data_IF_142199050372
#
_entry.id   IF_142199050372
#
_cell.length_a   1.000
_cell.length_b   1.000
_cell.length_c   1.000
_cell.angle_alpha   90.00
_cell.angle_beta   90.00
_cell.angle_gamma   90.00
#
_symmetry.space_group_name_H-M   'P 1'
#
loop_
_entity.id
_entity.type
_entity.pdbx_description
1 polymer ?
#
# COMPACT_ATOMS: atom_id res chain seq x y z
N UNK A 1 81.98 15.82 -25.33
CA UNK A 1 80.83 15.17 -24.92
C UNK A 1 80.18 15.15 -23.66
N UNK A 2 79.15 16.06 -24.32
CA UNK A 2 77.87 15.83 -24.00
C UNK A 2 76.96 15.49 -25.43
N UNK A 3 75.20 15.67 -25.15
CA UNK A 3 74.23 15.58 -24.56
C UNK A 3 73.57 14.96 -25.09
N UNK A 4 72.46 13.68 -24.02
CA UNK A 4 71.04 14.08 -24.09
C UNK A 4 69.91 12.95 -24.54
N UNK A 5 69.90 12.18 -23.62
CA UNK A 5 68.92 11.11 -23.95
C UNK A 5 67.80 11.55 -23.44
N UNK A 6 66.45 11.59 -24.46
CA UNK A 6 65.10 12.74 -24.30
C UNK A 6 64.63 10.61 -23.80
N UNK A 7 63.58 11.10 -22.37
CA UNK A 7 62.78 10.40 -21.84
C UNK A 7 61.60 10.83 -22.15
N UNK A 8 60.60 9.73 -23.41
CA UNK A 8 59.26 10.12 -23.60
C UNK A 8 58.60 9.73 -22.63
N UNK A 9 57.77 10.55 -22.25
CA UNK A 9 56.56 10.59 -20.71
C UNK A 9 55.42 9.79 -21.82
N UNK A 10 55.05 8.80 -21.39
CA UNK A 10 53.78 8.04 -21.94
C UNK A 10 52.87 8.59 -21.06
N UNK A 11 51.46 8.98 -21.88
CA UNK A 11 50.54 9.69 -20.90
C UNK A 11 49.64 8.60 -21.19
N UNK A 12 49.40 7.85 -20.51
CA UNK A 12 48.41 6.82 -20.21
C UNK A 12 47.03 7.39 -19.65
N UNK A 13 46.32 7.24 -20.55
CA UNK A 13 44.57 7.87 -20.23
C UNK A 13 44.35 7.14 -19.93
N UNK A 14 43.72 6.65 -18.70
CA UNK A 14 42.90 5.86 -17.67
C UNK A 14 41.85 6.27 -18.01
N UNK A 15 41.18 5.61 -19.14
CA UNK A 15 39.42 5.89 -18.67
C UNK A 15 38.99 5.27 -17.46
N UNK A 16 38.56 5.96 -16.18
CA UNK A 16 37.81 5.43 -15.21
C UNK A 16 36.10 5.36 -15.93
N UNK A 17 35.57 4.14 -15.98
CA UNK A 17 34.32 4.33 -16.49
C UNK A 17 33.71 4.23 -14.80
N UNK A 18 33.05 5.27 -14.88
CA UNK A 18 32.15 5.76 -13.86
C UNK A 18 30.97 5.09 -13.90
N UNK A 19 30.78 4.12 -13.40
CA UNK A 19 29.58 3.44 -13.14
C UNK A 19 28.49 4.13 -12.39
N UNK A 20 27.92 4.99 -12.98
CA UNK A 20 26.74 5.22 -12.40
C UNK A 20 25.71 4.71 -11.60
N UNK A 21 26.31 4.03 -10.40
CA UNK A 21 25.11 3.53 -9.45
C UNK A 21 24.25 4.47 -9.31
N UNK A 22 22.94 4.09 -10.36
CA UNK A 22 21.78 4.67 -9.92
C UNK A 22 21.36 4.27 -8.88
N UNK A 23 21.93 4.67 -7.69
CA UNK A 23 21.06 4.55 -6.38
C UNK A 23 19.62 5.34 -6.42
N UNK A 24 18.59 4.32 -7.09
CA UNK A 24 17.24 4.71 -6.80
C UNK A 24 16.67 4.98 -5.95
N UNK A 25 16.37 6.66 -6.13
CA UNK A 25 15.44 7.27 -5.48
C UNK A 25 14.33 6.18 -5.24
N UNK A 26 13.49 5.83 -4.08
CA UNK A 26 12.56 4.92 -3.36
C UNK A 26 11.42 6.06 -4.33
N UNK A 27 11.34 6.08 -5.32
CA UNK A 27 10.26 6.44 -6.42
C UNK A 27 9.28 5.97 -6.62
N UNK A 28 8.19 6.28 -6.64
CA UNK A 28 6.89 5.48 -6.62
C UNK A 28 6.64 5.75 -7.91
N UNK A 29 6.77 4.10 -8.51
CA UNK A 29 6.64 4.02 -10.09
C UNK A 29 4.99 3.89 -10.17
N UNK A 30 4.70 4.54 -11.44
CA UNK A 30 3.61 4.15 -12.42
C UNK A 30 2.97 2.68 -12.75
N UNK A 31 2.05 1.97 -12.54
CA UNK A 31 1.24 0.69 -12.37
C UNK A 31 0.60 0.94 -13.43
N UNK A 32 0.26 2.00 -14.12
CA UNK A 32 -1.11 2.22 -14.90
C UNK A 32 -0.79 4.11 -15.39
N UNK A 33 -1.89 3.97 -16.83
CA UNK A 33 -2.50 5.31 -17.08
C UNK A 33 -3.41 6.04 -16.32
N UNK A 34 -3.25 7.04 -16.38
CA UNK A 34 -4.52 8.36 -15.35
C UNK A 34 -6.00 7.96 -15.92
N UNK A 35 -6.48 7.71 -14.90
CA UNK A 35 -8.21 7.17 -14.92
C UNK A 35 -8.99 8.60 -14.64
N UNK A 36 -10.09 9.09 -15.07
CA UNK A 36 -10.62 10.05 -14.18
C UNK A 36 -11.26 10.02 -13.27
N UNK A 37 -11.43 10.53 -12.05
CA UNK A 37 -12.09 10.24 -10.64
C UNK A 37 -12.82 11.45 -10.42
N UNK A 38 -13.11 11.58 -9.50
CA UNK A 38 -13.34 12.80 -8.39
C UNK A 38 -13.07 12.66 -6.91
N UNK A 39 -13.00 13.60 -6.01
CA UNK A 39 -12.52 13.31 -4.68
C UNK A 39 -13.50 14.34 -4.00
N UNK A 40 -13.75 14.13 -2.91
CA UNK A 40 -14.26 14.89 -1.40
C UNK A 40 -12.95 15.15 -0.36
N UNK A 41 -13.25 15.46 0.50
CA UNK A 41 -12.32 15.07 2.17
C UNK A 41 -13.16 14.75 2.96
N UNK A 42 -12.55 13.99 4.18
CA UNK A 42 -13.06 13.64 5.74
C UNK A 42 -12.05 13.90 6.75
N UNK A 43 -12.42 14.02 8.12
CA UNK A 43 -11.26 14.40 8.90
C UNK A 43 -11.40 12.75 9.96
N UNK A 44 -11.84 11.77 10.10
CA UNK A 44 -11.82 10.79 10.53
C UNK A 44 -11.22 9.88 10.15
N UNK A 45 -9.67 9.65 9.99
CA UNK A 45 -8.69 8.84 9.66
C UNK A 45 -8.10 7.76 9.94
N UNK A 46 -8.16 7.94 11.54
CA UNK A 46 -7.52 6.77 12.46
C UNK A 46 -8.44 5.61 12.51
N UNK A 47 -9.73 5.35 12.20
CA UNK A 47 -10.44 4.25 12.13
C UNK A 47 -11.19 3.66 11.10
N UNK A 48 -10.58 3.64 9.87
CA UNK A 48 -10.89 2.90 8.52
C UNK A 48 -11.44 1.73 8.35
N UNK A 49 -12.00 0.97 7.63
CA UNK A 49 -12.37 0.08 7.47
C UNK A 49 -11.35 -0.96 7.03
N UNK A 50 -10.42 -0.97 6.52
CA UNK A 50 -9.61 -1.36 5.92
C UNK A 50 -8.76 -1.89 7.27
N UNK A 51 -8.60 -1.99 8.59
CA UNK A 51 -8.05 -2.02 10.49
C UNK A 51 -6.82 -1.84 10.24
N UNK A 52 -6.39 -0.73 9.59
CA UNK A 52 -5.30 -0.51 10.21
C UNK A 52 -4.85 0.63 11.27
N UNK A 53 -6.25 0.78 11.44
CA UNK A 53 -5.68 1.74 13.15
C UNK A 53 -5.47 2.45 13.06
N UNK A 54 -4.59 3.64 14.21
CA UNK A 54 -4.05 5.07 14.20
C UNK A 54 -2.60 5.23 12.98
N UNK A 55 -3.17 6.04 12.53
CA UNK A 55 -2.44 6.32 11.33
C UNK A 55 -1.12 7.10 11.60
N UNK A 56 0.22 6.35 11.17
CA UNK A 56 1.17 7.45 11.29
C UNK A 56 1.73 8.42 10.87
N UNK A 57 2.16 9.58 11.56
CA UNK A 57 2.37 11.11 10.77
C UNK A 57 4.14 10.86 10.11
N UNK A 58 4.68 10.13 10.77
CA UNK A 58 6.22 9.92 10.48
C UNK A 58 6.87 8.98 9.76
N UNK A 59 5.91 7.92 9.77
CA UNK A 59 6.22 7.07 7.99
C UNK A 59 4.74 6.99 7.14
N UNK A 60 5.19 6.16 5.75
CA UNK A 60 4.02 6.05 4.66
C UNK A 60 2.82 5.35 5.65
N UNK A 61 1.66 5.78 5.21
CA UNK A 61 1.33 7.04 4.14
C UNK A 61 1.45 8.35 4.73
N UNK A 62 2.06 8.83 5.73
CA UNK A 62 1.84 10.30 6.52
C UNK A 62 0.35 10.98 6.46
N UNK A 63 -0.18 9.82 7.20
CA UNK A 63 -1.77 10.35 7.12
C UNK A 63 -2.60 10.99 6.09
N UNK A 64 -1.76 11.02 4.67
CA UNK A 64 -2.19 10.64 3.21
C UNK A 64 -2.83 9.82 2.40
N UNK A 65 -4.25 9.96 2.67
CA UNK A 65 -5.27 8.50 2.59
C UNK A 65 -6.06 8.38 1.90
N UNK A 66 -6.87 7.68 1.32
CA UNK A 66 -8.25 7.91 0.71
C UNK A 66 -9.20 6.39 1.66
N UNK A 67 -10.40 7.31 1.91
CA UNK A 67 -11.97 6.01 1.45
C UNK A 67 -12.27 6.30 0.29
N UNK A 68 -11.76 4.69 -0.18
CA UNK A 68 -12.56 4.18 -1.66
C UNK A 68 -14.04 4.39 -1.45
N UNK A 69 -14.69 4.82 -2.63
CA UNK A 69 -16.18 4.36 -2.84
C UNK A 69 -16.36 2.58 -2.86
N UNK A 70 -17.74 2.33 -2.41
CA UNK A 70 -18.20 1.04 -2.17
C UNK A 70 -17.66 0.07 -3.29
N UNK A 71 -18.12 0.42 -4.77
CA UNK A 71 -17.65 0.08 -6.22
C UNK A 71 -16.31 -0.29 -6.23
N UNK A 72 -15.27 0.52 -5.63
CA UNK A 72 -13.72 0.78 -5.77
C UNK A 72 -12.99 -0.08 -4.79
N UNK A 73 -13.86 0.14 -3.26
CA UNK A 73 -13.15 -0.36 -2.63
C UNK A 73 -13.42 -2.27 -2.57
N UNK A 74 -14.15 -2.58 -3.11
CA UNK A 74 -14.34 -4.10 -3.77
C UNK A 74 -14.07 -5.34 -2.26
N UNK A 75 -14.96 -4.50 -1.76
CA UNK A 75 -14.75 -5.79 -0.12
C UNK A 75 -12.96 -6.07 0.28
N UNK A 76 -12.66 -4.73 0.45
CA UNK A 76 -11.43 -4.61 0.95
C UNK A 76 -10.03 -5.36 0.11
N UNK A 77 -10.72 -5.50 -1.30
CA UNK A 77 -9.25 -5.86 -1.88
C UNK A 77 -8.86 -4.48 -2.66
N UNK A 78 -9.18 -3.32 -2.88
CA UNK A 78 -8.56 -2.01 -2.65
C UNK A 78 -7.76 -1.77 -1.43
N UNK A 79 -7.68 -2.30 -0.29
CA UNK A 79 -7.53 -1.74 1.19
C UNK A 79 -5.49 -1.93 1.08
N UNK A 80 -5.25 -1.35 0.96
CA UNK A 80 -3.51 -1.00 1.14
C UNK A 80 -2.53 -0.79 -0.29
N UNK A 81 -3.63 -0.66 -1.66
CA UNK A 81 -3.03 -0.26 -2.33
C UNK A 81 -2.73 1.13 -2.66
N UNK A 82 -1.83 1.69 -3.65
CA UNK A 82 -1.57 3.21 -3.51
C UNK A 82 -1.83 3.76 -5.18
N UNK A 83 -1.80 4.93 -4.93
CA UNK A 83 -2.51 5.72 -6.02
C UNK A 83 -2.36 7.51 -6.03
N UNK A 84 -1.50 7.63 -7.45
CA UNK A 84 -1.51 9.04 -7.24
C UNK A 84 -2.58 9.38 -7.81
N UNK A 85 -2.50 10.97 -7.14
CA UNK A 85 -4.16 11.84 -7.18
C UNK A 85 -3.89 13.08 -7.68
N UNK A 86 -4.30 13.77 -8.92
CA UNK A 86 -4.25 15.43 -9.33
C UNK A 86 -5.67 15.62 -9.11
N UNK A 87 -5.18 16.89 -9.10
CA UNK A 87 -7.04 17.63 -9.38
C UNK A 87 -7.11 18.35 -10.71
N UNK A 88 -7.93 18.28 -11.54
CA UNK A 88 -8.28 18.64 -12.76
C UNK A 88 -9.15 19.76 -12.88
N UNK A 89 -9.97 19.71 -12.06
CA UNK A 89 -10.89 21.37 -11.98
C UNK A 89 -12.11 21.01 -10.86
N UNK A 90 -13.36 21.68 -10.54
CA UNK A 90 -14.40 21.67 -10.43
C UNK A 90 -15.67 22.45 -10.50
N UNK A 91 -16.44 21.71 -10.55
CA UNK A 91 -17.49 22.49 -11.14
C UNK A 91 -18.23 23.60 -10.21
N UNK A 92 -17.55 23.55 -8.62
CA UNK A 92 -18.06 24.14 -7.66
C UNK A 92 -17.43 25.57 -7.38
N UNK A 93 -15.93 25.78 -7.68
CA UNK A 93 -15.31 26.75 -7.33
C UNK A 93 -14.47 26.39 -8.80
N UNK A 94 -14.44 28.16 -8.94
CA UNK A 94 -12.99 28.26 -9.98
C UNK A 94 -11.74 28.51 -9.92
N UNK A 95 -10.47 27.78 -10.22
CA UNK A 95 -9.25 27.85 -9.86
C UNK A 95 -9.23 26.94 -8.22
N UNK A 96 -10.33 26.04 -8.48
CA UNK A 96 -9.71 24.65 -7.46
C UNK A 96 -8.74 23.87 -7.04
N UNK A 97 -7.84 23.97 -8.42
CA UNK A 97 -6.96 22.51 -8.15
C UNK A 97 -5.58 23.88 -7.69
N UNK A 98 -4.58 22.77 -7.22
CA UNK A 98 -3.35 23.55 -6.86
C UNK A 98 -2.82 22.86 -7.53
N UNK A 99 -1.40 23.35 -8.34
CA UNK A 99 -0.43 22.71 -8.96
C UNK A 99 0.45 21.47 -8.15
N UNK A 100 0.64 20.28 -8.64
CA UNK A 100 0.81 19.12 -7.77
C UNK A 100 -0.09 17.77 -8.08
N UNK A 101 0.05 16.92 -7.99
CA UNK A 101 -0.19 15.55 -7.22
C UNK A 101 0.43 14.88 -5.49
N UNK A 102 -0.73 14.31 -5.20
CA UNK A 102 -0.42 13.08 -3.95
C UNK A 102 -0.67 11.87 -4.30
N UNK A 103 0.11 11.43 -3.93
CA UNK A 103 -0.18 9.35 -2.89
C UNK A 103 -0.43 9.70 -2.00
N UNK A 104 -1.57 8.70 -1.79
CA UNK A 104 -2.27 8.18 -0.77
C UNK A 104 -2.42 6.47 -1.25
N UNK A 105 -2.41 6.23 0.33
CA UNK A 105 -3.05 4.34 0.64
C UNK A 105 -4.45 4.70 0.88
N UNK A 106 -4.98 3.48 0.11
CA UNK A 106 -6.28 3.43 0.35
C UNK A 106 -6.73 2.41 2.04
N UNK A 107 -6.90 3.10 2.97
CA UNK A 107 -7.32 2.90 4.01
C UNK A 107 -8.58 2.54 4.80
N UNK A 108 -9.41 2.83 4.18
CA UNK A 108 -11.17 2.79 4.40
C UNK A 108 -12.01 2.86 3.01
N UNK A 109 -13.26 2.97 3.60
CA UNK A 109 -14.18 2.69 2.16
C UNK A 109 -15.20 4.30 2.76
N UNK A 110 -15.20 4.73 1.39
CA UNK A 110 -16.44 5.90 1.42
C UNK A 110 -18.46 4.66 1.52
N UNK A 111 -18.85 4.51 2.17
CA UNK A 111 -20.04 3.82 2.12
C UNK A 111 -20.97 4.00 1.07
N UNK A 112 -21.92 3.66 0.54
CA UNK A 112 -22.86 4.11 -0.11
C UNK A 112 -24.12 4.76 0.50
N UNK A 113 -24.13 3.88 1.79
CA UNK A 113 -25.21 4.08 2.32
C UNK A 113 -24.81 5.38 3.47
N UNK A 114 -25.23 6.96 3.27
CA UNK A 114 -25.13 7.84 3.86
C UNK A 114 -24.57 8.87 2.94
N UNK A 115 -23.70 8.77 1.81
CA UNK A 115 -23.55 9.10 0.84
C UNK A 115 -23.47 8.91 -0.78
N UNK A 116 -24.64 8.63 -1.07
CA UNK A 116 -25.11 8.09 -2.30
C UNK A 116 -25.02 8.84 -3.50
N UNK A 117 -24.29 10.30 -3.89
CA UNK A 117 -24.00 10.91 -4.57
C UNK A 117 -22.51 10.86 -4.62
N UNK A 118 -21.83 10.30 -3.98
CA UNK A 118 -20.23 9.87 -4.27
C UNK A 118 -19.83 8.91 -4.28
N UNK A 119 -20.45 8.27 -3.40
CA UNK A 119 -19.69 6.83 -3.06
C UNK A 119 -20.25 5.62 -2.73
N UNK A 120 -21.30 5.51 -4.15
CA UNK A 120 -22.06 4.11 -4.61
C UNK A 120 -21.26 3.57 -5.47
N UNK A 121 -21.06 4.68 -6.80
CA UNK A 121 -20.11 3.72 -7.70
C UNK A 121 -20.67 4.71 -9.49
N UNK A 122 -20.98 5.35 -9.90
CA UNK A 122 -21.32 5.94 -10.82
C UNK A 122 -19.95 6.75 -11.11
N UNK A 123 -18.74 6.59 -10.42
CA UNK A 123 -17.78 7.14 -10.90
C UNK A 123 -16.21 6.16 -9.69
N UNK A 124 -14.84 5.94 -10.07
CA UNK A 124 -14.43 6.15 -9.08
C UNK A 124 -14.36 7.19 -8.15
N UNK A 125 -14.80 6.94 -7.09
CA UNK A 125 -14.67 8.67 -5.63
C UNK A 125 -13.32 7.98 -4.85
N UNK A 126 -12.52 9.03 -4.69
CA UNK A 126 -12.09 9.06 -3.10
C UNK A 126 -11.92 9.76 -1.88
N UNK A 127 -12.32 9.80 -0.85
CA UNK A 127 -12.85 10.67 -0.13
C UNK A 127 -11.13 10.79 0.51
N UNK A 128 -10.70 11.90 0.67
CA UNK A 128 -9.26 11.69 1.03
C UNK A 128 -8.73 12.44 2.39
N UNK A 129 -7.87 12.28 2.57
CA UNK A 129 -7.99 13.16 3.92
C UNK A 129 -7.34 14.19 3.90
N UNK A 130 -8.15 15.46 4.63
CA UNK A 130 -8.36 16.94 4.52
C UNK A 130 -6.58 17.35 4.05
N UNK A 131 -5.83 16.49 4.54
CA UNK A 131 -4.36 16.75 4.31
C UNK A 131 -4.04 16.72 3.04
N UNK A 132 -4.26 15.47 2.46
CA UNK A 132 -4.20 14.90 0.96
C UNK A 132 -4.96 15.85 -0.02
N UNK A 133 -6.28 15.94 0.65
CA UNK A 133 -6.81 16.98 -0.83
C UNK A 133 -6.19 18.41 -0.50
N UNK A 134 -5.87 19.07 0.13
CA UNK A 134 -5.23 20.39 0.85
C UNK A 134 -3.96 20.31 -0.26
N UNK A 135 -3.48 19.17 -0.96
CA UNK A 135 -2.41 19.14 -1.62
C UNK A 135 -2.67 19.15 -2.79
N UNK A 136 -3.68 19.03 -3.36
CA UNK A 136 -4.12 19.18 -4.55
C UNK A 136 -4.96 19.70 -5.29
N UNK A 137 -5.79 20.41 -3.85
CA UNK A 137 -7.44 21.08 -3.96
C UNK A 137 -7.06 22.37 -2.62
N UNK A 138 -7.69 23.35 -3.16
CA UNK A 138 -8.67 24.09 -2.08
C UNK A 138 -9.88 23.42 -1.45
N UNK A 139 -9.83 23.53 -0.36
CA UNK A 139 -11.01 22.94 0.79
C UNK A 139 -12.16 23.23 0.53
N UNK A 140 -12.57 24.74 0.35
CA UNK A 140 -13.12 25.55 0.04
C UNK A 140 -14.01 24.81 -1.57
N UNK A 141 -13.02 24.14 -2.21
CA UNK A 141 -14.29 23.54 -3.18
C UNK A 141 -14.97 22.42 -3.37
N UNK A 142 -14.79 21.63 -2.01
CA UNK A 142 -15.40 20.77 -1.20
C UNK A 142 -15.32 19.22 -1.97
N UNK A 143 -15.53 19.66 -3.18
CA UNK A 143 -15.54 18.30 -4.71
C UNK A 143 -14.49 18.75 -5.93
N UNK A 144 -13.76 17.85 -6.22
CA UNK A 144 -13.36 18.12 -7.51
C UNK A 144 -12.71 17.06 -8.51
N UNK A 145 -12.82 17.72 -9.77
CA UNK A 145 -12.83 16.63 -10.93
C UNK A 145 -11.23 16.07 -10.45
N UNK A 146 -11.19 14.71 -10.34
CA UNK A 146 -9.40 14.29 -9.97
C UNK A 146 -8.84 13.34 -11.69
N UNK A 147 -7.62 13.01 -11.48
CA UNK A 147 -7.31 12.05 -12.28
C UNK A 147 -6.40 11.41 -11.14
N UNK A 148 -6.09 9.51 -11.43
CA UNK A 148 -5.35 8.89 -10.34
C UNK A 148 -4.85 8.05 -11.52
N UNK A 149 -3.59 7.58 -10.67
CA UNK A 149 -3.29 6.27 -11.12
C UNK A 149 -2.91 5.28 -10.10
N UNK A 150 -2.84 4.36 -10.11
CA UNK A 150 -1.33 3.05 -9.48
C UNK A 150 -0.61 3.33 -9.57
N UNK A 151 0.14 3.59 -8.34
CA UNK A 151 1.22 3.44 -8.39
C UNK A 151 2.26 2.60 -6.76
N UNK A 152 3.16 2.24 -7.37
CA UNK A 152 4.15 1.49 -5.79
C UNK A 152 3.72 2.18 -4.37
N UNK A 153 3.49 1.62 -3.70
CA UNK A 153 3.77 1.94 -1.94
C UNK A 153 5.24 2.20 -1.70
N UNK A 154 5.53 3.34 -1.03
CA UNK A 154 7.21 3.20 -0.49
C UNK A 154 6.99 3.27 0.67
N UNK A 155 6.95 1.83 1.36
CA UNK A 155 6.59 1.85 2.70
C UNK A 155 8.51 1.14 2.98
N UNK A 156 8.63 1.71 3.95
CA UNK A 156 10.11 0.52 4.76
C UNK A 156 10.01 -0.30 5.30
N UNK A 157 11.00 -0.95 5.08
CA UNK A 157 10.87 -2.16 6.47
C UNK A 157 10.15 -3.11 5.50
N UNK A 158 9.93 -4.88 6.63
CA UNK A 158 9.47 -6.09 6.42
C UNK A 158 7.64 -5.51 6.14
N UNK A 159 7.55 -6.52 5.37
CA UNK A 159 5.62 -6.85 5.56
C UNK A 159 5.33 -7.76 6.67
N UNK A 160 4.23 -7.47 7.29
CA UNK A 160 3.97 -7.20 8.79
C UNK A 160 2.75 -8.06 8.94
N UNK A 161 2.56 -8.91 9.42
CA UNK A 161 0.94 -9.68 10.23
C UNK A 161 0.91 -9.73 11.22
N UNK A 162 -0.29 -8.87 11.52
CA UNK A 162 -1.24 -8.67 12.53
C UNK A 162 -2.20 -9.46 12.81
N UNK A 163 -2.07 -10.14 14.35
CA UNK A 163 -3.17 -10.98 14.68
C UNK A 163 -4.61 -10.23 14.80
N UNK A 164 -5.60 -10.79 14.52
CA UNK A 164 -6.83 -10.39 15.22
C UNK A 164 -7.55 -10.34 16.43
N UNK A 165 -7.71 -9.77 17.28
CA UNK A 165 -8.60 -9.75 18.46
C UNK A 165 -9.61 -10.86 18.53
N UNK A 166 -9.50 -11.95 19.34
CA UNK A 166 -10.36 -12.93 19.63
C UNK A 166 -9.90 -14.04 18.51
N UNK A 167 -8.64 -14.08 18.07
CA UNK A 167 -8.32 -15.09 17.24
C UNK A 167 -8.01 -16.43 18.42
N UNK A 168 -8.44 -17.67 17.63
CA UNK A 168 -8.23 -18.77 18.42
C UNK A 168 -7.79 -19.72 17.51
N UNK A 169 -7.10 -21.29 18.00
CA UNK A 169 -7.10 -21.95 16.92
C UNK A 169 -7.91 -22.47 15.97
N UNK A 170 -9.55 -22.66 16.37
CA UNK A 170 -10.59 -23.07 15.23
C UNK A 170 -10.83 -21.58 14.36
N UNK A 171 -10.58 -20.10 15.19
CA UNK A 171 -11.22 -19.22 14.21
C UNK A 171 -10.03 -18.52 14.47
N UNK A 172 -9.47 -18.33 13.28
CA UNK A 172 -7.68 -17.30 13.47
C UNK A 172 -8.14 -16.30 12.30
N UNK A 173 -7.82 -15.01 12.47
CA UNK A 173 -7.77 -13.74 11.88
C UNK A 173 -6.75 -12.97 11.56
N UNK A 174 -6.05 -12.99 10.26
CA UNK A 174 -4.78 -11.90 10.48
C UNK A 174 -4.79 -10.70 9.58
N UNK A 175 -4.17 -9.08 9.84
CA UNK A 175 -4.18 -8.59 8.89
C UNK A 175 -2.69 -8.01 8.15
N UNK A 176 -2.86 -7.98 6.84
CA UNK A 176 -1.19 -7.91 6.40
C UNK A 176 -1.35 -6.41 6.38
N UNK A 177 0.36 -5.64 7.01
CA UNK A 177 0.27 -4.32 7.17
C UNK A 177 1.71 -4.10 6.57
N UNK A 178 1.69 -2.80 6.03
CA UNK A 178 3.38 -2.51 5.87
C UNK A 178 3.70 -2.88 4.78
N UNK A 179 1.93 -3.02 3.70
CA UNK A 179 3.04 -3.81 2.55
C UNK A 179 3.69 -2.92 0.89
N UNK A 180 4.75 -3.37 0.54
CA UNK A 180 5.29 -2.36 -0.65
C UNK A 180 4.59 -3.19 -1.98
N UNK A 181 5.15 -2.84 -3.13
CA UNK A 181 4.89 -3.06 -4.06
C UNK A 181 3.50 -2.57 -4.59
N UNK A 182 2.55 -3.06 -5.07
CA UNK A 182 1.30 -2.31 -5.32
C UNK A 182 0.72 -2.33 -4.18
N UNK A 183 1.03 -3.02 -2.76
CA UNK A 183 -0.43 -2.78 -2.00
C UNK A 183 -1.21 -3.65 -1.93
N UNK A 184 -1.26 -4.25 -3.56
CA UNK A 184 -2.71 -5.35 -3.56
C UNK A 184 -2.07 -6.46 -2.98
N UNK A 185 -2.55 -6.76 -1.61
CA UNK A 185 -2.23 -8.25 -1.53
C UNK A 185 -3.48 -8.94 -2.15
N UNK A 186 -3.63 -10.29 -2.57
CA UNK A 186 -4.19 -10.78 -3.27
C UNK A 186 -4.49 -12.14 -2.73
N UNK A 187 -3.64 -12.62 -2.22
CA UNK A 187 -3.77 -14.17 -1.14
C UNK A 187 -2.75 -14.13 -0.20
N UNK A 188 -3.74 -14.96 0.74
CA UNK A 188 -3.14 -15.01 2.26
C UNK A 188 -3.21 -16.56 2.50
N UNK A 189 -2.38 -17.49 2.50
CA UNK A 189 -2.16 -18.57 3.13
C UNK A 189 -1.53 -18.82 4.53
N UNK A 190 -1.95 -19.91 5.15
CA UNK A 190 -1.73 -20.18 6.77
C UNK A 190 -1.25 -21.77 6.34
N UNK A 191 -0.53 -22.28 7.25
CA UNK A 191 0.11 -24.11 7.50
C UNK A 191 0.64 -24.24 8.94
N UNK A 192 -0.27 -24.87 9.75
CA UNK A 192 -0.05 -25.35 10.80
C UNK A 192 1.81 -26.35 11.17
N UNK A 193 2.48 -26.03 11.93
CA UNK A 193 3.47 -26.52 12.44
C UNK A 193 3.17 -27.92 12.16
N UNK A 194 4.32 -28.94 11.72
CA UNK A 194 4.42 -30.69 12.38
C UNK A 194 3.33 -30.61 10.88
N UNK A 195 2.65 -30.12 9.90
CA UNK A 195 2.45 -30.74 8.79
C UNK A 195 2.90 -30.26 7.30
N UNK A 196 3.26 -31.18 6.76
CA UNK A 196 4.08 -31.46 5.02
C UNK A 196 2.90 -31.14 4.49
N UNK A 197 1.49 -30.75 4.85
CA UNK A 197 0.69 -31.19 3.50
C UNK A 197 0.33 -29.31 3.37
N UNK A 198 -1.12 -29.25 2.30
CA UNK A 198 -0.86 -28.28 1.75
C UNK A 198 -1.39 -26.98 2.65
N UNK A 199 -1.24 -26.06 2.11
CA UNK A 199 -1.34 -24.77 2.50
C UNK A 199 -2.95 -24.37 2.51
N UNK A 200 -3.44 -24.02 3.63
CA UNK A 200 -5.17 -23.34 3.91
C UNK A 200 -5.30 -21.66 3.25
N UNK A 201 -5.41 -21.81 2.17
CA UNK A 201 -6.13 -20.63 1.80
C UNK A 201 -7.49 -19.74 2.95
N UNK A 202 -6.64 -18.82 3.15
CA UNK A 202 -7.89 -17.82 3.92
C UNK A 202 -8.74 -16.73 3.38
N UNK A 203 -9.85 -16.69 3.80
CA UNK A 203 -10.59 -16.18 2.96
C UNK A 203 -10.78 -14.20 3.53
N UNK A 204 -11.02 -13.74 2.25
CA UNK A 204 -10.81 -12.07 2.67
C UNK A 204 -12.00 -11.77 3.38
N UNK A 205 -12.28 -10.96 4.10
CA UNK A 205 -13.11 -10.08 4.95
C UNK A 205 -13.31 -9.13 4.67
N UNK A 206 -14.58 -8.37 4.29
CA UNK A 206 -14.83 -7.06 3.71
C UNK A 206 -14.32 -6.22 4.71
N UNK A 207 -13.76 -5.96 5.88
CA UNK A 207 -13.08 -5.34 6.59
C UNK A 207 -11.43 -5.41 6.43
N UNK A 208 -10.81 -6.04 5.13
CA UNK A 208 -9.49 -5.98 5.25
C UNK A 208 -8.77 -7.37 6.36
N UNK A 209 -9.04 -8.12 6.84
CA UNK A 209 -8.64 -9.43 7.51
C UNK A 209 -8.81 -10.63 6.99
N UNK A 210 -8.04 -11.35 6.32
CA UNK A 210 -8.08 -12.76 6.29
C UNK A 210 -8.13 -13.63 7.12
N UNK A 211 -9.52 -14.34 7.32
CA UNK A 211 -9.96 -15.54 7.94
C UNK A 211 -9.27 -16.45 7.61
N UNK A 212 -8.74 -17.73 8.36
CA UNK A 212 -7.93 -19.21 8.50
C UNK A 212 -9.08 -19.89 9.42
N UNK A 213 -10.31 -20.94 8.86
CA UNK A 213 -10.97 -21.66 9.56
C UNK A 213 -10.48 -22.84 9.80
N UNK A 214 -10.09 -23.99 10.83
CA UNK A 214 -9.62 -24.80 11.16
C UNK A 214 -10.68 -25.64 11.59
N UNK A 215 -11.20 -26.68 11.26
CA UNK A 215 -11.96 -27.53 12.41
C UNK A 215 -10.79 -28.47 13.14
N UNK A 216 -10.06 -28.76 12.60
CA UNK A 216 -8.72 -29.47 13.65
C UNK A 216 -8.46 -28.27 14.63
N UNK A 217 -8.21 -27.25 14.96
CA UNK A 217 -7.27 -26.35 15.14
C UNK A 217 -6.30 -26.13 14.65
N UNK A 218 -5.47 -24.39 14.31
CA UNK A 218 -4.08 -24.56 14.09
C UNK A 218 -3.15 -24.90 15.07
N UNK A 219 -1.93 -25.28 14.43
CA UNK A 219 -1.21 -25.94 15.07
C UNK A 219 0.04 -24.62 15.21
N UNK A 220 0.72 -23.99 16.59
CA UNK A 220 1.65 -22.87 16.51
C UNK A 220 3.03 -23.57 16.51
N UNK A 221 4.21 -23.13 15.53
CA UNK A 221 4.48 -21.53 14.72
C UNK A 221 3.41 -22.19 13.62
N UNK A 222 2.47 -20.91 13.17
CA UNK A 222 1.70 -20.87 12.18
C UNK A 222 3.16 -20.13 10.94
N UNK A 223 3.01 -20.96 9.68
CA UNK A 223 3.97 -20.91 8.83
C UNK A 223 2.56 -19.98 7.80
N UNK A 224 2.92 -18.34 7.27
CA UNK A 224 2.08 -17.78 6.89
C UNK A 224 2.87 -17.47 5.44
N UNK A 225 1.83 -17.66 4.39
CA UNK A 225 2.79 -17.29 3.06
C UNK A 225 1.56 -15.76 2.32
N UNK A 226 2.06 -14.42 2.22
CA UNK A 226 1.23 -13.38 1.50
C UNK A 226 1.62 -12.96 0.12
N UNK A 227 0.45 -12.97 -0.65
CA UNK A 227 1.08 -13.01 -2.09
C UNK A 227 0.76 -11.52 -2.82
N UNK A 228 1.31 -11.06 -3.78
CA UNK A 228 0.61 -10.11 -4.41
C UNK A 228 0.94 -10.36 -5.56
N UNK A 229 -0.41 -10.52 -6.82
CA UNK A 229 -0.49 -10.94 -7.62
C UNK A 229 -0.30 -12.62 -7.72
N UNK A 230 0.09 -13.47 -8.93
CA UNK A 230 0.22 -15.13 -8.93
C UNK A 230 1.37 -15.68 -8.95
N UNK A 231 2.40 -14.68 -9.17
CA UNK A 231 3.84 -15.07 -8.65
C UNK A 231 3.85 -14.81 -7.43
N UNK A 232 4.10 -13.41 -7.17
CA UNK A 232 5.18 -13.24 -6.10
C UNK A 232 4.19 -13.44 -4.43
N UNK A 233 4.92 -13.68 -3.70
CA UNK A 233 4.73 -14.19 -2.22
C UNK A 233 5.92 -13.82 -1.42
N UNK A 234 5.44 -13.09 -0.31
CA UNK A 234 6.47 -13.61 1.08
C UNK A 234 5.97 -14.05 2.13
N UNK A 235 7.08 -15.28 2.55
CA UNK A 235 6.52 -15.93 3.84
C UNK A 235 7.02 -15.67 4.74
N UNK A 236 6.94 -16.25 5.68
CA UNK A 236 7.17 -16.20 7.31
C UNK A 236 6.48 -16.84 8.41
N UNK A 237 6.29 -16.74 9.35
CA UNK A 237 6.17 -17.73 10.37
C UNK A 237 5.50 -16.86 11.73
N UNK A 238 4.24 -16.98 12.08
CA UNK A 238 3.44 -16.43 13.61
C UNK A 238 3.70 -17.41 14.60
N UNK A 239 4.64 -17.17 15.22
CA UNK A 239 4.97 -18.43 17.03
C UNK A 239 4.14 -18.25 17.86
N UNK A 240 2.67 -17.17 17.57
CA UNK A 240 1.81 -17.35 19.34
C UNK A 240 0.86 -16.94 18.45
N UNK A 241 -0.35 -17.21 19.56
CA UNK A 241 -1.85 -16.45 19.01
C UNK A 241 -2.32 -16.01 19.80
N UNK A 242 -0.97 -14.80 20.32
CA UNK A 242 -1.26 -13.79 20.91
C UNK A 242 -2.26 -12.62 20.69
N UNK A 243 -3.32 -12.19 20.97
CA UNK A 243 -4.04 -10.97 20.04
C UNK A 243 -3.22 -9.78 20.12
N UNK A 244 -3.61 -9.10 18.82
CA UNK A 244 -3.02 -8.00 18.68
C UNK A 244 -1.46 -8.09 18.21
N UNK A 245 -0.72 -9.12 18.44
CA UNK A 245 0.86 -9.61 18.39
C UNK A 245 0.69 -9.37 16.72
N UNK A 246 2.15 -8.61 16.34
CA UNK A 246 2.38 -8.30 15.01
C UNK A 246 3.55 -8.87 14.57
N UNK A 247 3.72 -9.50 13.68
CA UNK A 247 5.08 -10.54 13.20
C UNK A 247 5.37 -10.08 11.57
N UNK A 248 7.15 -9.22 11.31
CA UNK A 248 7.67 -8.84 10.48
C UNK A 248 7.69 -10.75 9.51
N UNK A 249 7.61 -10.79 8.27
CA UNK A 249 7.49 -11.82 7.52
C UNK A 249 9.20 -11.80 6.87
N UNK A 250 9.64 -12.26 5.74
CA UNK A 250 11.00 -12.48 5.47
C UNK A 250 10.96 -11.28 4.76
N UNK A 251 10.66 -10.45 4.01
CA UNK A 251 10.89 -9.23 3.36
C UNK A 251 9.83 -8.63 2.81
N UNK A 252 9.92 -7.65 2.11
CA UNK A 252 8.46 -6.84 1.35
C UNK A 252 8.07 -7.19 0.15
N UNK A 253 7.57 -6.66 -0.60
CA UNK A 253 7.37 -6.24 -2.20
C UNK A 253 7.72 -5.35 -2.53
N UNK A 254 8.11 -4.27 -2.01
CA UNK A 254 9.68 -2.76 -2.16
C UNK A 254 10.69 -3.20 -2.95
#
# INVERSE_FOLDING_TARGET
MPVGSSVQAVLGCVLVAVVLLAHGAHGQTAQGSWKTGRSTFYTDIDQGNCGFGVLSSTKFPYRYIAAANTAFYANSAACGQCFEVKCTGSAYLANACVNGSVVVEVTDQCPCDGNAQWCCGDAVHFDLSAGAFGKIAKTAAGVVTTQYRPVTCPVQGQLQVKIKDGSNPWWFALLATNVGGSGAVTKVEVRSSGTTGSWLEATRQDYNYWLATSGSGLQFPLGVRVWQGSVKNVMGTITSMSAGATFSLSANFA
#
